data_IF_781700308214
#
_entry.id   IF_781700308214
#
_cell.length_a   1.000
_cell.length_b   1.000
_cell.length_c   1.000
_cell.angle_alpha   90.00
_cell.angle_beta   90.00
_cell.angle_gamma   90.00
#
_symmetry.space_group_name_H-M   'P 1'
#
loop_
_entity.id
_entity.type
_entity.pdbx_description
1 polymer ?
#
# COMPACT_ATOMS: atom_id res chain seq x y z
N UNK A 1 5.11 -37.82 16.94
CA UNK A 1 5.79 -36.51 16.78
C UNK A 1 6.46 -36.44 15.70
N UNK A 2 6.73 -37.46 14.70
CA UNK A 2 7.68 -37.45 13.15
C UNK A 2 6.95 -37.27 13.09
N UNK A 3 5.58 -37.33 12.47
CA UNK A 3 4.75 -37.19 11.40
C UNK A 3 4.31 -35.50 11.82
N UNK A 4 3.81 -35.32 12.79
CA UNK A 4 3.36 -33.72 13.04
C UNK A 4 4.54 -32.63 12.89
N UNK A 5 5.65 -33.72 13.34
CA UNK A 5 7.20 -32.39 12.52
C UNK A 5 6.70 -31.77 11.35
N UNK A 6 6.54 -33.43 10.49
CA UNK A 6 6.55 -33.32 8.88
C UNK A 6 5.36 -32.15 8.74
N UNK A 7 4.00 -32.16 8.75
CA UNK A 7 3.17 -31.54 8.87
C UNK A 7 3.35 -30.16 9.02
N UNK A 8 4.07 -29.66 10.33
CA UNK A 8 3.89 -28.56 10.60
C UNK A 8 5.12 -27.66 9.52
N UNK A 9 6.03 -28.50 9.18
CA UNK A 9 7.32 -28.35 8.04
C UNK A 9 6.56 -28.01 6.98
N UNK A 10 5.43 -28.47 5.96
CA UNK A 10 4.60 -28.45 5.18
C UNK A 10 4.17 -27.15 5.33
N UNK A 11 3.19 -27.22 6.29
CA UNK A 11 2.23 -25.72 6.28
C UNK A 11 3.19 -24.30 6.17
N UNK A 12 4.36 -24.43 6.72
CA UNK A 12 5.65 -23.59 6.57
C UNK A 12 6.05 -22.91 5.32
N UNK A 13 5.66 -23.97 4.52
CA UNK A 13 5.79 -23.34 3.04
C UNK A 13 4.77 -22.93 2.64
N UNK A 14 3.71 -22.52 2.60
CA UNK A 14 2.43 -21.71 2.11
C UNK A 14 2.25 -20.67 3.12
N UNK A 15 2.88 -20.52 3.78
CA UNK A 15 2.86 -19.12 4.52
C UNK A 15 3.77 -18.05 3.89
N UNK A 16 3.03 -17.24 2.86
CA UNK A 16 4.03 -16.11 2.10
C UNK A 16 2.79 -14.98 3.15
N UNK A 17 3.93 -13.96 3.23
CA UNK A 17 3.72 -12.48 2.83
C UNK A 17 3.19 -11.62 1.93
N UNK A 18 1.78 -11.29 1.82
CA UNK A 18 1.86 -10.15 0.78
C UNK A 18 2.97 -9.12 0.37
N UNK A 19 3.10 -8.83 -0.93
CA UNK A 19 4.01 -7.76 -1.39
C UNK A 19 3.14 -6.67 -1.04
N UNK A 20 3.98 -5.02 -1.03
CA UNK A 20 3.73 -4.01 -1.12
C UNK A 20 2.73 -3.73 -2.12
N UNK A 21 3.12 -4.19 -3.29
CA UNK A 21 2.94 -4.26 -5.20
C UNK A 21 0.71 -4.88 -4.60
N UNK A 22 1.34 -6.37 -4.13
CA UNK A 22 0.05 -6.82 -4.46
C UNK A 22 -1.09 -6.31 -3.28
N UNK A 23 -0.81 -5.91 -1.92
CA UNK A 23 -1.59 -4.97 -1.47
C UNK A 23 -2.46 -3.57 -2.31
N UNK A 24 -1.58 -2.80 -2.76
CA UNK A 24 -1.93 -1.78 -4.04
C UNK A 24 -2.73 -2.61 -4.99
N UNK A 25 -2.32 -3.55 -5.58
CA UNK A 25 -3.19 -3.97 -6.54
C UNK A 25 -4.87 -4.62 -6.02
N UNK A 26 -4.69 -4.96 -4.65
CA UNK A 26 -6.28 -5.60 -4.11
C UNK A 26 -6.46 -4.94 -3.39
N UNK A 27 -6.12 -3.73 -3.14
CA UNK A 27 -6.66 -2.39 -2.10
C UNK A 27 -8.27 -2.08 -2.67
N UNK A 28 -9.58 -2.02 -2.25
CA UNK A 28 -10.76 -2.00 -2.31
C UNK A 28 -10.63 0.16 -2.77
N UNK A 29 -9.84 0.78 -2.28
CA UNK A 29 -9.85 1.99 -2.31
C UNK A 29 -9.11 2.57 -4.08
N UNK A 30 -9.94 3.96 -4.32
CA UNK A 30 -10.03 4.21 -5.33
C UNK A 30 -8.34 4.98 -5.21
N UNK A 31 -7.37 4.70 -6.20
CA UNK A 31 -5.98 5.20 -6.38
C UNK A 31 -6.23 6.05 -7.49
N UNK A 32 -5.16 6.75 -7.38
CA UNK A 32 -4.99 7.90 -8.65
C UNK A 32 -3.80 8.82 -8.69
N UNK A 33 -2.77 8.99 -9.82
CA UNK A 33 -2.32 9.91 -9.97
C UNK A 33 -2.37 11.08 -10.43
N UNK A 34 -2.52 11.89 -9.38
CA UNK A 34 -2.94 13.47 -9.85
C UNK A 34 -1.66 14.77 -9.75
N UNK A 35 -1.53 15.76 -10.83
CA UNK A 35 -0.66 16.96 -10.67
C UNK A 35 -1.76 18.02 -9.60
N UNK A 36 -1.21 18.30 -8.44
CA UNK A 36 -1.26 19.23 -8.03
C UNK A 36 -0.62 20.29 -8.03
N UNK A 37 -1.38 21.73 -8.18
CA UNK A 37 -0.52 22.84 -8.36
C UNK A 37 -0.29 23.88 -7.23
N UNK A 38 0.86 23.90 -6.69
CA UNK A 38 1.33 24.43 -5.30
C UNK A 38 2.32 25.57 -5.31
N UNK A 39 1.95 26.51 -5.40
CA UNK A 39 2.42 28.08 -5.74
C UNK A 39 2.85 28.28 -7.09
N UNK A 40 4.54 27.98 -7.75
CA UNK A 40 4.74 27.83 -8.81
C UNK A 40 5.49 26.61 -9.69
N UNK A 41 4.83 25.29 -8.94
CA UNK A 41 5.00 24.46 -9.18
C UNK A 41 4.08 23.48 -9.08
N UNK A 42 4.22 22.14 -10.29
CA UNK A 42 2.66 20.82 -9.99
C UNK A 42 4.33 19.99 -9.34
N UNK A 43 2.92 19.63 -8.66
CA UNK A 43 3.38 18.07 -7.55
C UNK A 43 2.86 16.50 -8.28
N UNK A 44 3.48 16.09 -8.66
CA UNK A 44 2.80 14.65 -8.67
C UNK A 44 2.55 13.95 -7.63
N UNK A 45 1.38 13.99 -7.08
CA UNK A 45 1.12 12.95 -6.07
C UNK A 45 -0.34 11.83 -6.40
N UNK A 46 0.35 11.03 -5.29
CA UNK A 46 -0.89 9.67 -5.32
C UNK A 46 -2.04 10.19 -4.66
N UNK A 47 -3.11 10.13 -4.96
CA UNK A 47 -3.87 9.96 -4.05
C UNK A 47 -4.90 8.69 -3.38
N UNK A 48 -5.01 8.60 -2.68
CA UNK A 48 -6.53 7.43 -2.24
C UNK A 48 -7.42 7.84 -1.64
N UNK A 49 -8.88 7.32 -2.20
CA UNK A 49 -9.92 8.18 -1.47
C UNK A 49 -10.15 6.88 -0.23
N UNK A 50 -10.80 7.51 0.46
CA UNK A 50 -11.69 7.10 1.40
C UNK A 50 -12.87 6.33 0.73
N UNK A 51 -13.05 5.31 1.64
CA UNK A 51 -14.54 4.14 1.70
C UNK A 51 -15.63 4.90 1.96
N UNK A 52 -15.86 5.69 2.08
CA UNK A 52 -16.61 6.89 2.70
C UNK A 52 -17.37 7.85 1.13
N UNK A 53 -18.25 8.34 1.65
CA UNK A 53 -18.98 9.59 0.54
C UNK A 53 -19.33 10.74 1.27
N UNK A 54 -19.05 10.89 2.24
CA UNK A 54 -18.77 12.34 3.23
C UNK A 54 -17.57 12.87 3.62
N UNK A 55 -17.27 13.81 3.62
CA UNK A 55 -15.71 14.59 4.04
C UNK A 55 -14.98 13.97 5.15
N UNK A 56 -13.98 13.87 5.20
CA UNK A 56 -13.30 12.87 6.11
C UNK A 56 -12.13 13.56 6.33
N UNK A 57 -11.41 13.27 7.77
CA UNK A 57 -9.90 14.00 7.81
C UNK A 57 -8.72 13.29 6.37
N UNK A 58 -8.20 14.07 6.22
CA UNK A 58 -7.20 13.75 5.57
C UNK A 58 -5.93 13.90 5.87
N UNK A 59 -4.52 12.70 5.68
CA UNK A 59 -3.36 12.53 5.76
C UNK A 59 -2.28 12.80 4.80
N UNK A 60 -1.18 13.60 4.66
CA UNK A 60 -0.66 13.93 3.64
C UNK A 60 1.09 13.38 4.06
N UNK A 61 0.86 12.24 3.47
CA UNK A 61 2.47 11.76 3.75
C UNK A 61 3.36 12.07 2.63
N UNK A 62 4.88 12.20 3.25
CA UNK A 62 5.90 12.88 2.47
C UNK A 62 6.78 11.54 2.77
N UNK A 63 7.22 10.95 1.39
CA UNK A 63 8.09 9.91 1.29
C UNK A 63 9.16 10.22 1.84
N UNK A 64 10.50 9.44 2.11
CA UNK A 64 11.59 9.82 2.26
C UNK A 64 12.54 10.11 0.91
N UNK A 65 13.86 10.47 1.29
CA UNK A 65 15.03 10.54 -0.23
C UNK A 65 15.13 9.31 -1.06
N UNK A 66 13.93 8.21 -1.01
CA UNK A 66 14.24 7.03 -2.42
C UNK A 66 12.68 7.54 -3.01
N UNK A 67 12.25 8.20 -2.92
CA UNK A 67 10.82 8.66 -3.44
C UNK A 67 9.36 8.07 -3.17
N UNK A 68 8.83 8.34 -3.88
CA UNK A 68 7.24 6.78 -3.73
C UNK A 68 6.97 5.92 -4.51
N UNK A 69 7.78 5.16 -3.56
CA UNK A 69 7.77 3.37 -4.15
C UNK A 69 6.61 2.60 -3.36
N UNK A 70 6.83 1.20 -4.15
CA UNK A 70 5.32 0.52 -3.93
C UNK A 70 5.76 0.43 -2.27
N UNK A 71 6.12 0.19 -1.19
CA UNK A 71 5.88 -0.10 0.15
C UNK A 71 5.20 1.26 0.63
N UNK A 72 6.19 2.62 0.14
CA UNK A 72 5.74 3.77 1.10
C UNK A 72 4.03 3.96 0.43
N UNK A 73 3.65 3.63 -0.91
CA UNK A 73 1.88 3.53 -0.99
C UNK A 73 1.39 2.81 -0.59
N UNK A 74 1.86 1.69 -0.34
CA UNK A 74 0.86 0.63 0.58
C UNK A 74 0.69 0.54 2.10
N UNK A 75 0.92 1.69 2.78
CA UNK A 75 1.18 1.99 3.92
C UNK A 75 -0.41 2.39 4.28
#
# INVERSE_FOLDING_TARGET
>A
MKTTLFTLFLITQFCWSQTPLERLEKSPRHHEWINLEASDRKVQSFLVYPEVSEKVLTVVLIHENRGLNDWARSM
#
